data_IF_626808915903
#
_entry.id   IF_626808915903
#
_cell.length_a   1.000
_cell.length_b   1.000
_cell.length_c   1.000
_cell.angle_alpha   90.00
_cell.angle_beta   90.00
_cell.angle_gamma   90.00
#
_symmetry.space_group_name_H-M   'P 1'
#
loop_
_entity.id
_entity.type
_entity.pdbx_description
1 polymer ?
#
# COMPACT_ATOMS: atom_id res chain seq x y z
N UNK A 1 -5.53 6.77 -4.84
CA UNK A 1 -4.49 6.01 -5.34
C UNK A 1 -4.05 6.97 -3.73
N UNK A 2 -2.71 6.63 -3.32
CA UNK A 2 -2.08 7.33 -2.37
C UNK A 2 -0.46 7.97 -2.63
N UNK A 3 -1.11 9.65 -3.52
CA UNK A 3 -0.15 10.48 -3.54
C UNK A 3 0.31 11.02 -2.11
N UNK A 4 1.52 11.40 -2.59
CA UNK A 4 2.24 12.04 -1.48
C UNK A 4 1.96 13.55 -1.23
N UNK A 5 1.53 14.02 0.23
CA UNK A 5 0.66 14.96 0.27
C UNK A 5 -0.64 15.40 -0.16
N UNK A 6 -1.53 14.01 -0.71
CA UNK A 6 -2.85 14.18 -1.10
C UNK A 6 -3.74 14.24 0.47
N UNK A 7 -4.05 15.55 0.81
CA UNK A 7 -4.92 15.21 2.14
C UNK A 7 -6.29 14.21 2.09
N UNK A 8 -7.12 14.68 0.93
CA UNK A 8 -8.14 13.85 0.66
C UNK A 8 -7.93 11.91 1.00
N UNK A 9 -6.83 11.69 -0.10
CA UNK A 9 -6.38 10.40 0.33
C UNK A 9 -6.39 10.24 1.72
N UNK A 10 -5.38 10.74 2.54
CA UNK A 10 -4.58 10.45 3.48
C UNK A 10 -5.96 9.99 4.74
N UNK A 11 -6.81 11.38 4.48
CA UNK A 11 -8.55 11.30 5.65
C UNK A 11 -9.36 10.02 5.00
N UNK A 12 -9.23 9.56 3.76
CA UNK A 12 -9.70 8.32 3.44
C UNK A 12 -9.09 6.63 3.76
N UNK A 13 -7.71 7.39 3.43
CA UNK A 13 -7.13 5.30 3.97
C UNK A 13 -7.10 5.05 5.15
N UNK A 14 -7.35 5.49 6.83
CA UNK A 14 -8.13 4.69 7.64
C UNK A 14 -9.71 4.07 7.71
N UNK A 15 -10.05 4.68 6.43
CA UNK A 15 -11.49 3.89 6.58
C UNK A 15 -11.02 2.62 5.74
N UNK A 16 -10.70 2.71 4.53
CA UNK A 16 -10.14 1.26 3.90
C UNK A 16 -9.50 0.53 4.49
N UNK A 17 -8.47 0.77 4.69
CA UNK A 17 -7.71 -0.21 5.84
C UNK A 17 -8.49 -1.09 7.02
N UNK A 18 -9.26 -0.18 7.39
CA UNK A 18 -10.56 -1.07 8.52
C UNK A 18 -11.53 -2.21 7.91
N UNK A 19 -11.54 -1.47 6.62
CA UNK A 19 -12.81 -2.21 5.70
C UNK A 19 -11.56 -3.97 5.20
N UNK A 20 -10.62 -3.25 4.97
CA UNK A 20 -9.88 -5.06 4.61
C UNK A 20 -9.49 -5.41 5.57
N UNK A 21 -9.21 -4.96 6.57
CA UNK A 21 -8.71 -5.87 7.58
C UNK A 21 -10.40 -6.32 8.23
N UNK A 22 -11.42 -5.87 8.11
CA UNK A 22 -12.62 -6.64 8.43
C UNK A 22 -12.97 -7.97 7.67
N UNK A 23 -12.66 -7.52 6.28
CA UNK A 23 -12.82 -8.58 5.24
C UNK A 23 -12.02 -9.09 4.75
N UNK A 24 -10.73 -9.30 5.65
CA UNK A 24 -9.40 -10.57 5.42
C UNK A 24 -9.13 -10.48 4.51
N UNK A 25 -8.84 -9.07 3.79
CA UNK A 25 -8.34 -8.65 2.86
C UNK A 25 -6.45 -8.08 2.73
N UNK A 26 -5.72 -9.01 2.54
CA UNK A 26 -4.34 -8.28 2.62
C UNK A 26 -4.13 -7.14 1.90
N UNK A 27 -3.44 -5.60 2.42
CA UNK A 27 -3.63 -4.45 1.84
C UNK A 27 -2.35 -4.19 1.99
N UNK A 28 -1.63 -3.50 1.09
CA UNK A 28 -0.07 -2.72 0.84
C UNK A 28 -0.68 -1.33 0.56
N UNK A 29 0.47 -0.32 1.68
CA UNK A 29 0.50 0.92 1.52
C UNK A 29 1.39 1.46 0.82
N UNK A 30 1.37 1.96 -0.63
CA UNK A 30 2.55 2.85 -1.35
C UNK A 30 1.85 4.13 -1.45
N UNK A 31 3.56 4.58 -1.03
CA UNK A 31 3.21 6.20 -1.31
C UNK A 31 3.66 6.46 -2.22
N UNK A 32 3.09 7.47 -3.22
CA UNK A 32 3.30 7.69 -5.03
C UNK A 32 4.57 8.95 -4.52
N UNK A 33 4.88 9.01 -5.08
CA UNK A 33 6.01 10.30 -5.24
C UNK A 33 6.21 10.58 -6.25
N UNK A 34 5.96 11.66 -7.21
CA UNK A 34 6.23 12.18 -8.66
C UNK A 34 7.16 12.66 -9.41
N UNK A 35 8.01 12.90 -8.18
CA UNK A 35 9.31 13.81 -8.21
C UNK A 35 10.55 12.36 -7.92
N UNK A 36 10.32 11.25 -7.10
CA UNK A 36 11.22 10.03 -7.22
C UNK A 36 11.53 9.27 -8.35
N UNK A 37 12.93 9.77 -7.87
CA UNK A 37 14.26 9.54 -9.26
C UNK A 37 14.66 7.37 -9.11
N UNK A 38 13.96 7.10 -7.95
CA UNK A 38 14.19 5.75 -7.00
C UNK A 38 13.26 4.90 -6.60
N UNK A 39 12.45 4.02 -7.00
CA UNK A 39 11.69 2.94 -7.10
C UNK A 39 11.81 1.83 -6.40
N UNK A 40 13.44 1.80 -5.70
CA UNK A 40 13.61 0.25 -5.12
C UNK A 40 13.17 -0.21 -3.75
N UNK A 41 12.84 0.59 -3.06
CA UNK A 41 12.01 0.76 -2.27
C UNK A 41 10.58 0.27 -1.99
N UNK A 42 9.72 0.45 -3.18
CA UNK A 42 8.38 0.23 -3.25
C UNK A 42 8.72 -1.27 -4.18
N UNK A 43 10.01 -1.35 -4.86
CA UNK A 43 9.78 -2.54 -5.46
C UNK A 43 10.14 -3.80 -4.67
N UNK A 44 11.02 -3.64 -3.01
CA UNK A 44 11.31 -4.61 -2.12
C UNK A 44 9.88 -4.48 -1.66
N UNK A 45 9.48 -3.93 -1.49
CA UNK A 45 7.81 -3.74 -0.68
C UNK A 45 6.66 -4.51 -1.21
N UNK A 46 6.60 -4.66 -2.70
CA UNK A 46 5.49 -5.05 -3.31
C UNK A 46 6.26 -6.79 -3.32
N UNK A 47 7.72 -6.64 -3.88
CA UNK A 47 7.98 -8.24 -3.59
C UNK A 47 7.61 -8.79 -2.49
N UNK A 48 8.09 -8.25 -0.97
CA UNK A 48 7.76 -8.87 0.48
C UNK A 48 6.19 -9.30 0.33
N UNK A 49 5.06 -8.47 -0.45
CA UNK A 49 3.97 -8.46 -0.04
C UNK A 49 3.88 -9.85 -0.94
N UNK A 50 4.02 -9.93 -2.11
CA UNK A 50 3.93 -11.04 -3.13
C UNK A 50 4.45 -12.23 -2.38
N UNK A 51 5.47 -12.16 -1.29
CA UNK A 51 5.70 -14.02 -0.99
C UNK A 51 5.21 -13.78 -0.05
N UNK A 52 4.36 -12.91 0.50
CA UNK A 52 3.50 -13.25 1.85
C UNK A 52 2.37 -13.97 1.44
N UNK A 53 2.04 -13.34 0.28
CA UNK A 53 0.67 -14.40 -0.03
C UNK A 53 1.14 -15.24 -0.99
N UNK A 54 1.84 -15.70 -1.41
CA UNK A 54 2.37 -17.34 -1.96
C UNK A 54 2.81 -18.23 -0.71
N UNK A 55 2.57 -17.93 0.81
CA UNK A 55 2.91 -18.65 2.15
C UNK A 55 1.28 -19.02 2.62
N UNK A 56 0.34 -18.72 2.30
CA UNK A 56 -0.66 -19.18 2.86
C UNK A 56 -1.83 -20.33 1.88
N UNK A 57 -0.58 -20.78 1.27
CA UNK A 57 -1.24 -21.96 0.65
C UNK A 57 -0.62 -23.79 1.25
#
# INVERSE_FOLDING_TARGET
>A
CMMKFCDPEEFDYPIYYMQFEEAGVKSLYLEIDMEATSFEQIKTRVQSFAEMGLVTN
#
